data_IF_380882742230
#
_entry.id   IF_380882742230
#
_cell.length_a   1.000
_cell.length_b   1.000
_cell.length_c   1.000
_cell.angle_alpha   90.00
_cell.angle_beta   90.00
_cell.angle_gamma   90.00
#
_symmetry.space_group_name_H-M   'P 1'
#
loop_
_entity.id
_entity.type
_entity.pdbx_description
1 polymer ?
#
# COMPACT_ATOMS: atom_id res chain seq x y z
N UNK A 1 -0.06 -17.72 -65.18
CA UNK A 1 -0.97 -17.48 -64.11
C UNK A 1 -0.95 -18.43 -62.92
N UNK A 2 -0.82 -19.70 -62.94
CA UNK A 2 -0.66 -20.55 -61.98
C UNK A 2 0.55 -20.51 -60.87
N UNK A 3 1.71 -20.42 -61.39
CA UNK A 3 2.76 -19.99 -60.75
C UNK A 3 3.00 -18.90 -59.61
N UNK A 4 2.19 -18.13 -60.01
CA UNK A 4 2.45 -16.78 -59.31
C UNK A 4 0.99 -17.09 -57.67
N UNK A 5 0.34 -17.78 -58.07
CA UNK A 5 -0.77 -18.21 -57.33
C UNK A 5 -0.34 -18.62 -55.99
N UNK A 6 0.81 -19.70 -56.09
CA UNK A 6 1.55 -20.65 -55.34
C UNK A 6 2.04 -19.72 -54.10
N UNK A 7 2.68 -18.49 -55.15
CA UNK A 7 3.40 -17.12 -54.29
C UNK A 7 2.66 -16.40 -53.36
N UNK A 8 1.33 -16.22 -53.37
CA UNK A 8 0.13 -15.55 -52.68
C UNK A 8 0.04 -15.99 -51.53
N UNK A 9 -0.13 -17.98 -51.98
CA UNK A 9 -0.36 -18.51 -50.69
C UNK A 9 0.85 -18.88 -49.46
N UNK A 10 2.13 -18.54 -50.02
CA UNK A 10 3.03 -18.72 -49.11
C UNK A 10 2.96 -17.75 -47.89
N UNK A 11 2.22 -16.42 -48.71
CA UNK A 11 2.85 -15.58 -47.60
C UNK A 11 1.88 -14.98 -46.53
N UNK A 12 0.82 -15.94 -46.61
CA UNK A 12 -0.79 -15.96 -45.62
C UNK A 12 -0.25 -16.99 -44.49
N UNK A 13 0.82 -18.03 -44.19
CA UNK A 13 1.69 -18.65 -43.36
C UNK A 13 2.83 -17.53 -42.48
N UNK A 14 2.42 -17.69 -41.23
CA UNK A 14 3.31 -17.04 -40.38
C UNK A 14 3.41 -15.74 -39.81
N UNK A 15 1.87 -14.93 -39.81
CA UNK A 15 1.73 -14.03 -38.73
C UNK A 15 1.01 -14.73 -37.41
N UNK A 16 1.53 -15.14 -36.59
CA UNK A 16 1.70 -15.95 -35.17
C UNK A 16 1.96 -14.95 -34.69
N UNK A 17 1.38 -13.74 -34.42
CA UNK A 17 1.73 -12.47 -33.37
C UNK A 17 1.42 -13.66 -32.16
N UNK A 18 2.37 -13.71 -31.36
CA UNK A 18 2.88 -14.23 -29.76
C UNK A 18 1.92 -13.33 -29.42
N UNK A 19 0.62 -13.14 -28.61
CA UNK A 19 0.04 -12.61 -27.85
C UNK A 19 0.96 -13.19 -26.73
N UNK A 20 1.47 -11.77 -25.82
CA UNK A 20 1.97 -11.95 -24.51
C UNK A 20 0.59 -12.33 -23.55
N UNK A 21 0.92 -13.71 -23.16
CA UNK A 21 -0.27 -14.17 -22.11
C UNK A 21 -0.01 -13.77 -20.54
N UNK A 22 -0.53 -12.42 -20.51
CA UNK A 22 -0.14 -11.74 -19.08
C UNK A 22 -0.92 -12.27 -18.36
N UNK A 23 -0.82 -12.52 -17.00
CA UNK A 23 -1.42 -13.08 -16.01
C UNK A 23 -0.55 -12.10 -14.71
N UNK A 24 -1.89 -12.12 -13.31
CA UNK A 24 -1.50 -11.68 -12.50
C UNK A 24 -1.38 -12.84 -10.91
N UNK A 25 -0.38 -12.11 -9.97
CA UNK A 25 -0.67 -13.61 -9.28
C UNK A 25 -1.50 -12.87 -8.16
N UNK A 26 -2.45 -13.71 -7.72
CA UNK A 26 -4.08 -13.54 -7.06
C UNK A 26 -3.50 -15.41 -5.61
N UNK A 27 -2.44 -14.68 -5.17
CA UNK A 27 -2.30 -15.52 -4.08
C UNK A 27 -1.59 -14.40 -3.03
N UNK A 28 -2.91 -14.39 -1.94
CA UNK A 28 -2.83 -13.72 -0.85
C UNK A 28 -1.76 -13.63 0.11
N UNK A 29 -0.76 -14.31 0.18
CA UNK A 29 0.01 -14.61 0.86
C UNK A 29 1.46 -14.89 0.35
N UNK A 30 1.19 -14.05 -1.30
CA UNK A 30 2.25 -14.76 -2.36
C UNK A 30 2.70 -16.27 -3.04
N UNK A 31 3.10 -16.01 -4.36
CA UNK A 31 3.29 -17.20 -4.98
C UNK A 31 4.96 -17.68 -4.88
N UNK A 32 5.73 -19.01 -4.35
CA UNK A 32 6.44 -19.35 -5.05
C UNK A 32 7.28 -19.31 -6.47
N UNK A 33 7.90 -18.14 -6.96
CA UNK A 33 8.76 -19.10 -8.02
C UNK A 33 9.65 -20.04 -8.28
N UNK A 34 9.51 -21.25 -8.66
CA UNK A 34 10.28 -22.58 -8.66
C UNK A 34 11.54 -22.73 -9.67
N UNK A 35 12.40 -23.53 -9.50
CA UNK A 35 13.41 -24.30 -10.27
C UNK A 35 12.75 -25.37 -11.61
N UNK A 36 12.19 -25.89 -10.83
CA UNK A 36 11.54 -27.33 -11.55
C UNK A 36 9.94 -26.86 -12.02
N UNK A 37 8.63 -27.29 -12.14
CA UNK A 37 7.57 -27.80 -11.99
C UNK A 37 7.13 -28.73 -10.82
N UNK A 38 7.37 -28.34 -9.59
CA UNK A 38 7.17 -29.59 -8.58
C UNK A 38 7.08 -28.56 -7.16
N UNK A 39 5.82 -28.99 -6.39
CA UNK A 39 6.07 -28.66 -5.04
C UNK A 39 7.22 -29.04 -4.07
N UNK A 40 7.95 -29.78 -4.29
CA UNK A 40 9.40 -30.11 -3.55
C UNK A 40 10.78 -29.32 -4.30
N UNK A 41 10.50 -28.82 -5.57
CA UNK A 41 11.79 -28.03 -6.46
C UNK A 41 11.98 -26.86 -5.83
N UNK A 42 13.41 -26.20 -6.49
CA UNK A 42 14.09 -24.82 -5.18
C UNK A 42 13.22 -24.08 -5.69
N UNK A 43 12.48 -23.38 -4.18
CA UNK A 43 12.00 -22.21 -4.36
C UNK A 43 13.03 -20.80 -4.77
N UNK A 44 13.47 -20.57 -6.19
CA UNK A 44 14.06 -19.20 -6.74
C UNK A 44 13.10 -17.89 -5.69
N UNK A 45 12.47 -17.83 -5.52
CA UNK A 45 11.46 -16.63 -5.04
C UNK A 45 9.96 -16.80 -4.51
N UNK A 46 9.51 -15.60 -3.91
CA UNK A 46 8.61 -15.56 -3.80
C UNK A 46 8.12 -14.49 -3.86
N UNK A 47 6.78 -14.26 -5.23
CA UNK A 47 5.91 -12.80 -6.31
C UNK A 47 4.94 -12.43 -5.26
N UNK A 48 5.28 -10.97 -5.46
CA UNK A 48 3.72 -10.92 -4.29
C UNK A 48 2.32 -10.70 -5.16
N UNK A 49 1.53 -10.17 -4.20
CA UNK A 49 0.29 -10.28 -4.81
C UNK A 49 0.01 -8.96 -5.85
N UNK A 50 -0.61 -9.22 -6.96
CA UNK A 50 -0.16 -8.49 -8.23
C UNK A 50 0.74 -8.42 -8.90
N UNK A 51 1.49 -9.04 -8.60
CA UNK A 51 2.84 -9.19 -9.77
C UNK A 51 2.29 -9.74 -10.63
N UNK A 52 2.85 -8.84 -11.91
CA UNK A 52 2.55 -8.99 -13.20
C UNK A 52 3.42 -10.12 -13.92
N UNK A 53 3.16 -11.40 -14.50
CA UNK A 53 3.76 -12.60 -15.17
C UNK A 53 3.54 -12.59 -16.58
N UNK A 54 4.81 -12.84 -17.61
CA UNK A 54 4.20 -13.30 -18.76
C UNK A 54 4.22 -14.81 -18.77
N UNK A 55 3.44 -15.73 -18.98
CA UNK A 55 3.57 -17.13 -19.59
C UNK A 55 4.01 -17.75 -20.38
N UNK A 56 5.05 -18.01 -20.65
CA UNK A 56 6.13 -18.64 -21.34
C UNK A 56 6.12 -20.11 -21.85
N UNK A 57 5.43 -21.04 -21.26
CA UNK A 57 5.08 -22.67 -21.81
C UNK A 57 4.03 -23.16 -20.55
N UNK A 58 3.53 -23.70 -20.84
CA UNK A 58 2.64 -24.56 -20.46
C UNK A 58 3.12 -26.18 -20.11
N UNK A 59 2.82 -26.82 -19.35
CA UNK A 59 3.48 -27.79 -19.00
C UNK A 59 2.77 -29.17 -19.10
N UNK A 60 1.60 -28.68 -19.15
CA UNK A 60 0.50 -29.88 -18.91
C UNK A 60 0.12 -30.44 -17.35
N UNK A 61 1.87 -30.49 -16.68
CA UNK A 61 1.68 -30.68 -15.52
C UNK A 61 0.35 -30.55 -14.17
N UNK A 62 -0.96 -31.15 -14.30
CA UNK A 62 -1.90 -30.14 -13.55
C UNK A 62 -1.57 -30.74 -11.74
N UNK A 63 -1.89 -29.52 -11.39
CA UNK A 63 -2.00 -29.74 -9.50
C UNK A 63 -3.14 -29.98 -9.01
N UNK A 64 -3.71 -30.38 -8.03
CA UNK A 64 -4.62 -29.96 -7.06
C UNK A 64 -4.23 -29.36 -5.87
N UNK A 65 -4.46 -28.28 -5.08
CA UNK A 65 -3.75 -28.10 -3.75
C UNK A 65 -5.14 -27.33 -3.36
N UNK A 66 -4.94 -28.27 -1.75
CA UNK A 66 -5.93 -27.96 -0.73
C UNK A 66 -5.25 -26.23 -0.33
N UNK A 67 -6.50 -24.93 -0.28
CA UNK A 67 -6.11 -23.96 0.88
C UNK A 67 -7.48 -23.40 1.11
N UNK A 68 -7.37 -23.15 2.49
CA UNK A 68 -8.52 -22.97 2.96
C UNK A 68 -9.84 -23.84 3.36
N UNK A 69 -9.64 -25.13 3.21
CA UNK A 69 -10.52 -26.20 3.21
C UNK A 69 -11.33 -25.91 1.65
N UNK A 70 -10.62 -25.05 0.48
CA UNK A 70 -11.57 -24.96 -1.19
C UNK A 70 -10.16 -26.23 -2.22
N UNK A 71 -10.14 -26.67 -2.55
CA UNK A 71 -9.78 -27.26 -3.66
C UNK A 71 -8.98 -25.90 -4.87
N UNK A 72 -8.17 -26.06 -5.17
CA UNK A 72 -7.30 -25.08 -5.84
C UNK A 72 -6.81 -26.01 -7.45
N UNK A 73 -7.36 -25.83 -8.39
CA UNK A 73 -6.70 -26.98 -9.34
C UNK A 73 -6.04 -25.78 -10.60
N UNK A 74 -4.93 -26.76 -10.78
CA UNK A 74 -4.42 -25.21 -12.12
C UNK A 74 -3.30 -26.60 -12.85
N UNK A 75 -2.52 -25.72 -13.05
CA UNK A 75 -1.10 -27.07 -13.91
C UNK A 75 0.57 -25.92 -13.02
N UNK A 76 1.47 -26.26 -13.98
CA UNK A 76 2.69 -25.74 -13.86
C UNK A 76 2.75 -25.15 -14.97
N UNK A 77 3.69 -23.36 -15.03
CA UNK A 77 3.53 -22.93 -16.03
C UNK A 77 4.70 -22.14 -16.07
N UNK A 78 5.32 -22.32 -16.84
CA UNK A 78 6.91 -20.93 -16.63
C UNK A 78 6.56 -19.80 -17.26
N UNK A 79 6.76 -19.22 -16.00
CA UNK A 79 6.30 -17.22 -16.13
C UNK A 79 8.13 -17.05 -16.34
N UNK A 80 7.76 -15.80 -17.03
CA UNK A 80 9.26 -14.29 -16.71
C UNK A 80 8.32 -13.33 -16.24
N UNK A 81 9.13 -12.35 -15.13
CA UNK A 81 8.48 -11.70 -14.40
C UNK A 81 9.22 -10.55 -15.44
N UNK A 82 7.78 -9.48 -15.16
CA UNK A 82 7.83 -8.38 -16.44
C UNK A 82 8.29 -7.02 -15.55
N UNK A 83 7.62 -7.31 -13.97
CA UNK A 83 7.82 -5.94 -12.87
C UNK A 83 9.08 -5.57 -12.62
N UNK A 84 9.13 -4.57 -11.86
CA UNK A 84 10.08 -3.59 -11.65
C UNK A 84 10.62 -4.63 -10.29
N UNK A 85 10.15 -4.90 -9.49
CA UNK A 85 11.28 -5.61 -8.29
C UNK A 85 11.76 -7.13 -8.64
N UNK A 86 10.97 -7.99 -9.49
CA UNK A 86 11.54 -9.42 -9.73
C UNK A 86 11.63 -9.61 -11.14
N UNK A 87 12.30 -8.32 -11.73
CA UNK A 87 12.43 -8.33 -13.52
C UNK A 87 13.45 -9.14 -13.89
N UNK A 88 13.24 -10.24 -14.93
CA UNK A 88 13.86 -10.98 -15.81
C UNK A 88 14.21 -12.33 -14.96
N UNK A 89 13.72 -12.29 -14.14
CA UNK A 89 12.76 -13.59 -13.24
C UNK A 89 12.68 -14.49 -14.16
N UNK A 90 12.95 -16.01 -13.94
CA UNK A 90 11.99 -16.69 -15.08
C UNK A 90 11.99 -18.05 -13.95
N UNK A 91 10.90 -18.69 -14.17
CA UNK A 91 11.02 -20.25 -13.32
C UNK A 91 9.49 -20.69 -13.62
N UNK A 92 8.62 -21.64 -12.63
CA UNK A 92 8.13 -21.94 -12.67
C UNK A 92 6.96 -21.83 -11.61
N UNK A 93 5.63 -21.54 -11.60
CA UNK A 93 4.89 -21.35 -10.53
C UNK A 93 3.56 -22.32 -11.18
N UNK A 94 2.27 -22.22 -10.16
CA UNK A 94 1.42 -22.80 -9.98
C UNK A 94 0.07 -22.13 -10.72
N UNK A 95 -0.26 -22.23 -11.81
CA UNK A 95 -1.54 -21.36 -12.38
C UNK A 95 -2.96 -21.44 -11.41
N UNK A 96 -3.03 -21.83 -10.90
CA UNK A 96 -4.41 -22.13 -9.97
C UNK A 96 -4.51 -20.93 -9.08
N UNK A 97 -3.31 -20.05 -8.53
CA UNK A 97 -3.06 -18.96 -7.74
C UNK A 97 -2.97 -17.82 -9.19
N UNK A 98 -3.29 -17.71 -10.12
CA UNK A 98 -2.91 -16.59 -11.26
C UNK A 98 -4.10 -16.01 -11.71
N UNK A 99 -4.37 -14.66 -12.13
CA UNK A 99 -5.90 -14.33 -12.79
C UNK A 99 -5.29 -13.25 -13.88
N UNK A 100 -6.25 -13.71 -14.61
CA UNK A 100 -6.03 -12.26 -16.11
C UNK A 100 -7.09 -11.46 -15.38
N UNK A 101 -7.55 -11.22 -14.22
CA UNK A 101 -7.89 -10.04 -14.26
C UNK A 101 -6.86 -8.90 -14.18
N UNK A 102 -6.82 -7.84 -13.99
CA UNK A 102 -5.74 -6.90 -13.77
C UNK A 102 -6.08 -6.15 -11.72
N UNK A 103 -4.83 -7.17 -11.47
CA UNK A 103 -5.15 -6.80 -9.66
C UNK A 103 -4.21 -5.41 -9.40
N UNK A 104 -4.60 -4.60 -8.58
CA UNK A 104 -3.44 -4.01 -7.93
C UNK A 104 -2.46 -4.85 -6.89
N UNK A 105 -1.42 -4.13 -7.27
CA UNK A 105 -0.51 -4.42 -6.22
C UNK A 105 -0.71 -3.97 -4.86
N UNK A 106 -0.75 -4.87 -3.59
CA UNK A 106 -1.03 -3.65 -2.43
C UNK A 106 0.23 -2.32 -1.99
N UNK A 107 -0.15 -1.57 -0.80
CA UNK A 107 0.84 -0.72 -0.94
C UNK A 107 1.82 -1.52 0.22
N UNK A 108 3.04 -2.09 0.64
CA UNK A 108 3.87 -2.89 1.21
C UNK A 108 4.88 -1.86 2.06
N UNK A 109 4.86 -2.09 3.39
CA UNK A 109 6.04 -1.45 4.22
C UNK A 109 6.62 -2.90 4.90
N UNK A 110 7.78 -3.35 4.60
CA UNK A 110 8.31 -4.29 5.19
C UNK A 110 9.20 -4.02 6.93
N UNK A 111 8.98 -4.52 7.83
CA UNK A 111 9.49 -4.78 8.92
C UNK A 111 10.62 -5.82 9.18
N UNK A 112 11.57 -6.07 9.77
CA UNK A 112 12.32 -6.97 10.03
C UNK A 112 11.12 -8.42 10.45
N UNK A 113 10.25 -8.25 11.41
CA UNK A 113 9.16 -9.13 12.04
C UNK A 113 8.39 -9.61 11.00
N UNK A 114 7.93 -8.12 10.36
CA UNK A 114 6.51 -8.33 9.54
C UNK A 114 6.13 -7.18 8.32
N UNK A 115 5.41 -7.32 7.57
CA UNK A 115 5.52 -6.73 6.32
C UNK A 115 3.36 -6.43 6.71
N UNK A 116 3.05 -4.81 6.95
CA UNK A 116 2.35 -4.81 6.80
C UNK A 116 1.97 -4.41 5.32
N UNK A 117 0.35 -4.58 5.01
CA UNK A 117 0.13 -4.97 3.62
C UNK A 117 -1.41 -3.59 3.34
N UNK A 118 -1.43 -2.72 2.46
CA UNK A 118 -2.62 -2.34 2.75
C UNK A 118 -3.54 -2.53 1.23
N UNK A 119 -4.53 -3.00 1.04
CA UNK A 119 -5.33 -2.76 0.25
C UNK A 119 -5.69 -1.68 -0.54
N UNK A 120 -6.00 -1.77 -1.39
CA UNK A 120 -6.62 -0.58 -2.54
C UNK A 120 -5.96 0.98 -1.80
N UNK A 121 -4.60 1.04 -1.61
CA UNK A 121 -4.00 2.47 -1.28
C UNK A 121 -2.99 2.74 -2.20
N UNK A 122 -3.24 3.90 -2.69
CA UNK A 122 -2.13 4.71 -3.47
C UNK A 122 -1.10 5.77 -2.74
N UNK A 123 -0.12 5.33 -2.26
CA UNK A 123 0.91 6.00 -1.73
C UNK A 123 2.28 5.80 -1.51
N UNK A 124 3.40 6.79 -1.47
CA UNK A 124 4.36 6.64 -1.92
C UNK A 124 5.51 6.47 -0.52
N UNK A 125 6.83 5.99 -0.30
CA UNK A 125 7.82 6.32 0.93
C UNK A 125 8.43 7.37 1.35
N UNK A 126 8.43 8.56 1.59
CA UNK A 126 8.86 9.83 2.15
C UNK A 126 10.57 10.06 1.27
N UNK A 127 11.40 8.97 2.50
CA UNK A 127 12.73 9.24 2.07
C UNK A 127 13.69 8.03 1.65
N UNK A 128 12.93 6.92 0.88
CA UNK A 128 13.24 5.60 1.12
C UNK A 128 12.71 4.58 -0.80
N UNK A 129 13.76 4.73 -1.46
CA UNK A 129 12.61 3.88 -2.63
C UNK A 129 12.44 2.32 -2.18
N UNK A 130 11.32 2.22 -2.44
CA UNK A 130 10.53 1.06 -2.24
C UNK A 130 11.95 -0.58 -1.76
N UNK A 131 12.69 0.06 -0.39
CA UNK A 131 13.33 -0.80 0.17
C UNK A 131 12.68 -2.30 0.62
N UNK A 132 12.77 -3.49 0.62
CA UNK A 132 12.08 -5.05 0.74
C UNK A 132 11.61 -4.74 2.62
N UNK A 133 12.62 -4.00 3.53
CA UNK A 133 12.54 -3.85 4.57
C UNK A 133 13.38 -2.94 5.37
N UNK A 134 12.75 -2.26 6.41
CA UNK A 134 12.81 -0.83 6.87
C UNK A 134 13.61 -1.62 8.47
N UNK A 135 14.91 -0.87 8.81
CA UNK A 135 15.66 -0.93 10.36
C UNK A 135 14.98 -0.23 10.91
N UNK A 136 14.53 1.09 10.69
CA UNK A 136 13.57 2.19 11.65
C UNK A 136 12.35 1.76 12.52
N UNK A 137 12.23 2.05 13.44
CA UNK A 137 10.91 1.60 13.85
C UNK A 137 9.79 2.78 13.35
N UNK A 138 9.98 3.84 13.22
CA UNK A 138 8.91 4.36 12.14
C UNK A 138 9.75 4.83 10.77
N UNK A 139 8.21 4.87 10.05
CA UNK A 139 8.84 5.30 8.57
C UNK A 139 7.33 6.24 8.38
N UNK A 140 7.94 7.09 7.17
CA UNK A 140 6.44 7.99 7.07
C UNK A 140 6.74 7.57 5.87
N UNK A 141 5.16 8.40 4.53
CA UNK A 141 4.76 7.62 3.95
C UNK A 141 3.79 9.01 3.22
N UNK A 142 3.31 9.30 1.81
CA UNK A 142 2.46 10.00 1.59
C UNK A 142 1.78 9.71 0.86
N UNK A 143 0.57 10.00 0.88
CA UNK A 143 -0.75 9.25 -0.16
C UNK A 143 -1.03 10.46 -1.05
N UNK A 144 -1.37 10.03 -2.28
CA UNK A 144 -1.89 10.54 -3.42
C UNK A 144 -3.26 10.78 -3.33
N UNK A 145 -3.28 12.16 -3.89
CA UNK A 145 -4.46 13.58 -3.98
C UNK A 145 -5.91 12.62 -4.16
N UNK A 146 -6.60 12.96 -2.95
CA UNK A 146 -7.96 12.25 -3.25
C UNK A 146 -7.74 10.70 -2.54
N UNK A 147 -6.72 9.92 -2.18
CA UNK A 147 -6.93 8.66 -1.58
C UNK A 147 -6.41 9.05 0.35
N UNK A 148 -7.38 7.87 0.94
CA UNK A 148 -7.48 7.87 2.03
C UNK A 148 -6.53 6.56 2.53
N UNK A 149 -6.25 6.23 3.76
CA UNK A 149 -6.01 5.02 4.65
C UNK A 149 -7.24 4.76 5.36
N UNK A 150 -8.03 5.63 5.44
CA UNK A 150 -9.31 5.06 6.29
C UNK A 150 -10.26 3.56 5.64
N UNK A 151 -11.02 3.67 6.10
CA UNK A 151 -11.54 2.02 6.00
C UNK A 151 -11.54 1.11 4.84
N UNK A 152 -10.07 1.16 5.05
CA UNK A 152 -8.98 -0.05 3.99
C UNK A 152 -8.70 -1.04 4.73
N UNK A 153 -8.33 -2.30 4.26
CA UNK A 153 -8.14 -3.63 4.90
C UNK A 153 -6.38 -3.31 5.15
N UNK A 154 -5.56 -3.86 6.24
CA UNK A 154 -4.90 -3.83 6.48
C UNK A 154 -4.27 -5.12 6.74
N UNK A 155 -3.32 -5.94 5.71
CA UNK A 155 -2.72 -7.17 6.62
C UNK A 155 -1.73 -7.03 6.97
N UNK A 156 -1.25 -8.30 8.41
CA UNK A 156 0.11 -7.88 8.89
C UNK A 156 0.77 -9.30 8.42
N UNK A 157 1.71 -9.80 7.94
CA UNK A 157 2.26 -10.58 7.13
C UNK A 157 3.03 -10.92 8.44
N UNK A 158 3.78 -11.64 9.24
CA UNK A 158 4.28 -12.07 10.44
C UNK A 158 6.19 -12.83 9.54
N UNK A 159 6.60 -12.64 9.78
CA UNK A 159 7.76 -13.44 9.01
C UNK A 159 8.66 -14.51 10.30
N UNK A 160 8.06 -14.49 11.33
CA UNK A 160 8.57 -15.14 12.85
C UNK A 160 7.09 -15.47 13.37
N UNK A 161 7.44 -16.32 14.57
CA UNK A 161 6.46 -17.09 15.47
C UNK A 161 6.19 -15.54 16.81
N UNK A 162 4.49 -15.79 16.63
CA UNK A 162 4.53 -14.37 17.34
C UNK A 162 3.31 -14.93 18.75
N UNK A 163 3.50 -14.32 19.99
CA UNK A 163 1.58 -14.87 20.84
C UNK A 163 1.05 -13.74 20.29
N UNK A 164 0.76 -12.32 19.87
CA UNK A 164 -0.01 -11.45 19.99
C UNK A 164 0.63 -10.36 18.62
N UNK A 165 -0.47 -10.02 18.03
CA UNK A 165 -0.40 -9.05 17.16
C UNK A 165 -1.50 -7.95 17.36
N UNK A 166 -1.02 -6.62 18.25
CA UNK A 166 -1.99 -5.42 18.06
C UNK A 166 -1.93 -4.61 17.43
N UNK A 167 -2.64 -4.04 16.64
CA UNK A 167 -2.50 -2.58 15.77
C UNK A 167 -2.83 -1.52 16.29
N UNK A 168 -2.94 -0.27 16.20
CA UNK A 168 -3.76 0.85 16.37
C UNK A 168 -3.33 1.90 15.49
N UNK A 169 -4.83 2.78 15.54
CA UNK A 169 -4.84 4.02 14.52
C UNK A 169 -4.91 4.74 15.41
N UNK A 170 -4.58 6.46 14.89
CA UNK A 170 -4.66 7.73 15.74
C UNK A 170 -4.50 8.48 14.12
N UNK A 171 -4.99 9.69 14.54
CA UNK A 171 -4.74 10.93 13.44
C UNK A 171 -3.64 12.13 14.28
N UNK A 172 -3.58 12.79 13.24
CA UNK A 172 -2.75 14.18 13.63
C UNK A 172 -3.58 15.05 12.79
N UNK A 173 -4.23 16.54 13.16
CA UNK A 173 -4.74 17.17 12.79
C UNK A 173 -3.99 19.06 12.88
N UNK A 174 -3.98 19.52 12.11
CA UNK A 174 -2.64 20.67 11.40
C UNK A 174 -3.81 21.82 11.61
N UNK A 175 -3.57 22.83 11.53
CA UNK A 175 -3.99 24.41 10.53
C UNK A 175 -3.61 24.40 9.41
N UNK A 176 -4.86 24.99 8.51
CA UNK A 176 -4.47 24.79 6.76
C UNK A 176 -4.87 26.31 6.94
N UNK A 177 -4.46 27.58 5.93
CA UNK A 177 -4.80 28.79 5.50
C UNK A 177 -4.86 28.61 4.51
N UNK A 178 -6.05 28.86 3.84
CA UNK A 178 -6.97 28.37 2.19
C UNK A 178 -6.89 30.30 1.79
N UNK A 179 -6.30 30.20 0.23
CA UNK A 179 -7.01 31.28 -0.09
C UNK A 179 -7.29 31.04 -1.87
N UNK A 180 -8.21 30.48 -2.10
CA UNK A 180 -8.66 30.25 -3.59
C UNK A 180 -7.61 29.38 -4.46
N UNK A 181 -7.51 28.36 -3.96
CA UNK A 181 -6.58 27.45 -5.20
C UNK A 181 -5.43 27.08 -4.01
N UNK A 182 -4.36 28.31 -3.53
CA UNK A 182 -3.28 27.62 -2.81
C UNK A 182 -3.40 27.41 -1.39
N UNK A 183 -2.75 27.23 -0.27
CA UNK A 183 -2.87 27.07 0.78
C UNK A 183 -1.67 26.65 1.60
N UNK A 184 -1.57 26.78 2.83
CA UNK A 184 -0.23 27.03 3.89
C UNK A 184 -0.85 26.82 4.78
N UNK A 185 -0.10 25.18 5.53
CA UNK A 185 -0.56 24.16 6.78
C UNK A 185 0.22 23.88 7.32
N UNK A 186 0.31 24.55 8.57
CA UNK A 186 0.95 24.68 9.88
C UNK A 186 1.29 23.39 10.59
N UNK A 187 1.79 22.50 9.29
CA UNK A 187 2.59 21.27 9.84
C UNK A 187 3.83 21.45 10.71
N UNK A 188 4.56 22.24 11.05
CA UNK A 188 5.80 22.10 12.13
C UNK A 188 4.94 23.55 12.89
N UNK A 189 3.75 23.44 13.61
CA UNK A 189 3.31 24.53 14.67
C UNK A 189 2.53 23.65 15.44
N UNK A 190 2.73 23.38 16.52
CA UNK A 190 1.11 22.73 17.26
C UNK A 190 0.31 21.89 16.48
N UNK A 191 0.39 20.69 16.88
CA UNK A 191 -0.88 19.65 16.24
C UNK A 191 -1.79 19.31 17.81
N UNK A 192 -3.04 18.64 17.54
CA UNK A 192 -3.71 18.17 17.94
C UNK A 192 -3.66 16.29 17.04
N UNK A 193 -3.17 15.39 18.41
CA UNK A 193 -3.01 14.39 18.59
C UNK A 193 -4.70 13.38 18.98
N UNK A 194 -4.99 12.46 18.07
CA UNK A 194 -6.12 11.96 18.84
C UNK A 194 -5.51 10.48 19.68
N UNK A 195 -6.35 10.43 20.61
CA UNK A 195 -5.83 8.81 21.11
C UNK A 195 -5.67 7.62 20.28
N UNK A 196 -4.48 6.56 20.85
CA UNK A 196 -4.46 5.79 20.04
C UNK A 196 -6.01 4.50 19.95
N UNK A 197 -6.33 4.58 18.79
CA UNK A 197 -7.69 3.82 18.60
C UNK A 197 -7.34 2.36 18.00
N UNK A 198 -7.62 0.70 19.06
CA UNK A 198 -7.11 -0.29 18.73
C UNK A 198 -8.37 -0.76 17.49
N UNK A 199 -7.76 -1.33 16.44
CA UNK A 199 -8.43 -1.81 15.26
C UNK A 199 -9.09 -3.55 15.49
N UNK A 200 -9.70 -3.37 14.66
CA UNK A 200 -10.56 -4.64 14.93
C UNK A 200 -10.19 -5.56 13.92
N UNK A 201 -9.68 -6.98 14.54
CA UNK A 201 -9.96 -7.90 13.10
C UNK A 201 -11.08 -8.45 12.53
N UNK A 202 -11.07 -8.86 11.16
CA UNK A 202 -11.86 -9.17 10.50
C UNK A 202 -12.30 -10.34 10.49
N UNK A 203 -11.37 -11.37 11.52
CA UNK A 203 -11.30 -13.06 11.39
C UNK A 203 -10.26 -13.50 12.20
N UNK A 204 -9.98 -14.81 12.36
CA UNK A 204 -9.08 -14.94 13.53
C UNK A 204 -7.85 -15.15 12.55
N UNK A 205 -7.62 -14.10 11.46
CA UNK A 205 -6.66 -13.62 10.82
C UNK A 205 -5.86 -12.49 11.31
N UNK A 206 -4.48 -12.21 11.08
CA UNK A 206 -4.09 -11.06 11.09
C UNK A 206 -4.30 -9.81 10.00
N UNK A 207 -5.34 -9.42 10.25
CA UNK A 207 -6.18 -8.87 8.94
C UNK A 207 -7.02 -7.85 9.63
N UNK A 208 -7.07 -6.53 9.56
CA UNK A 208 -7.66 -5.25 10.29
C UNK A 208 -8.15 -4.65 9.42
N UNK A 209 -9.53 -3.37 9.89
CA UNK A 209 -9.67 -2.99 9.16
C UNK A 209 -9.42 -1.55 9.45
N UNK A 210 -8.88 -0.81 9.09
CA UNK A 210 -8.74 0.89 9.37
C UNK A 210 -10.47 1.81 9.76
N UNK A 211 -9.96 2.28 10.77
CA UNK A 211 -10.60 2.97 11.24
C UNK A 211 -11.41 4.76 9.83
N UNK A 212 -12.67 4.60 10.36
CA UNK A 212 -13.17 6.39 9.75
C UNK A 212 -13.04 7.37 11.06
N UNK A 213 -13.01 8.61 10.45
CA UNK A 213 -12.90 9.49 11.10
C UNK A 213 -14.26 9.93 10.82
N UNK A 214 -15.03 10.44 11.36
CA UNK A 214 -16.38 11.78 11.42
C UNK A 214 -15.73 13.00 11.25
N UNK A 215 -16.38 13.68 10.74
CA UNK A 215 -16.28 15.62 10.64
C UNK A 215 -15.91 15.92 12.16
N UNK A 216 -15.98 15.58 13.35
CA UNK A 216 -15.90 15.93 14.26
C UNK A 216 -14.54 16.05 14.57
N UNK A 217 -13.96 14.48 13.99
CA UNK A 217 -12.59 14.17 14.42
C UNK A 217 -11.52 15.17 13.55
N UNK A 218 -12.29 15.56 12.36
CA UNK A 218 -11.25 15.95 11.36
C UNK A 218 -11.04 17.36 11.86
N UNK A 219 -11.88 18.04 12.47
CA UNK A 219 -11.55 19.82 13.06
C UNK A 219 -11.23 20.03 14.25
N UNK A 220 -11.23 18.99 15.01
CA UNK A 220 -10.75 18.96 16.46
C UNK A 220 -9.55 19.60 16.53
N UNK A 221 -9.14 20.26 17.06
CA UNK A 221 -8.05 21.01 17.83
C UNK A 221 -7.59 21.60 19.12
N UNK A 222 -6.37 21.49 19.37
CA UNK A 222 -6.10 21.86 21.25
C UNK A 222 -6.41 23.56 20.97
N UNK A 223 -6.21 23.99 22.53
CA UNK A 223 -6.98 25.15 22.92
C UNK A 223 -5.32 26.48 22.56
N UNK A 224 -5.95 27.33 21.56
CA UNK A 224 -4.11 28.16 21.47
C UNK A 224 -4.88 29.64 21.42
N UNK A 225 -4.01 30.69 22.05
CA UNK A 225 -3.95 31.69 21.87
C UNK A 225 -4.38 32.09 20.56
N UNK A 226 -4.88 33.48 20.38
CA UNK A 226 -5.75 33.87 19.08
C UNK A 226 -4.36 34.67 18.05
N UNK A 227 -3.50 35.17 19.19
CA UNK A 227 -2.30 36.13 18.30
C UNK A 227 -1.19 35.01 18.24
N UNK A 228 -0.67 34.15 19.24
CA UNK A 228 0.31 33.28 18.98
C UNK A 228 -0.29 32.17 17.95
N UNK A 229 -1.30 32.11 17.73
CA UNK A 229 -1.69 31.48 15.93
C UNK A 229 -1.15 32.14 15.09
N UNK A 230 -1.64 33.37 15.08
CA UNK A 230 -1.56 34.57 13.91
C UNK A 230 0.11 34.93 13.73
N UNK A 231 1.06 34.86 15.12
CA UNK A 231 2.69 34.62 14.56
C UNK A 231 2.97 33.67 14.38
N UNK A 232 2.32 32.50 14.83
CA UNK A 232 2.79 31.27 13.80
C UNK A 232 2.12 31.06 12.53
N UNK A 233 1.51 31.84 11.87
CA UNK A 233 0.82 31.80 9.92
C UNK A 233 2.41 32.63 10.09
N UNK A 234 2.23 33.92 10.22
CA UNK A 234 3.24 35.18 10.09
C UNK A 234 4.78 34.31 9.58
N UNK A 235 4.98 33.57 10.54
CA UNK A 235 6.58 32.95 10.73
C UNK A 235 6.40 32.05 9.82
N UNK A 236 5.84 30.91 9.47
CA UNK A 236 5.51 29.49 8.98
C UNK A 236 5.31 29.50 7.43
N UNK A 237 4.61 30.88 7.36
CA UNK A 237 3.56 31.31 5.67
C UNK A 237 4.19 32.69 5.20
N UNK A 238 4.30 33.03 6.00
CA UNK A 238 4.66 34.73 5.74
C UNK A 238 3.53 35.51 5.94
N UNK A 239 3.79 37.11 5.59
CA UNK A 239 3.25 38.01 5.82
C UNK A 239 1.77 38.00 4.83
N UNK A 240 1.79 37.49 3.50
CA UNK A 240 0.91 37.43 2.63
C UNK A 240 -0.28 36.72 3.35
N UNK A 241 -0.33 35.41 3.90
CA UNK A 241 -1.22 34.57 4.84
C UNK A 241 -1.51 35.36 6.12
N UNK A 242 -0.61 35.94 7.06
CA UNK A 242 -1.03 36.63 8.36
C UNK A 242 -2.11 37.46 7.70
N UNK A 243 -2.23 38.31 6.80
CA UNK A 243 -3.06 39.39 6.26
C UNK A 243 -4.17 38.67 6.01
N UNK A 244 -4.67 37.60 5.78
CA UNK A 244 -5.95 37.19 5.37
C UNK A 244 -6.66 36.94 6.94
N UNK A 245 -5.31 36.52 7.88
CA UNK A 245 -5.81 36.11 9.20
C UNK A 245 -6.10 36.84 10.20
N UNK A 246 -6.07 38.30 10.04
CA UNK A 246 -5.33 39.14 10.94
C UNK A 246 -6.25 39.28 11.59
N UNK A 247 -7.77 39.76 11.19
CA UNK A 247 -8.92 40.14 12.15
C UNK A 247 -9.40 38.81 12.33
N UNK A 248 -8.93 37.71 12.52
CA UNK A 248 -9.66 36.41 12.68
C UNK A 248 -9.77 36.33 14.44
N UNK A 249 -10.60 36.07 14.77
CA UNK A 249 -10.98 35.90 16.84
C UNK A 249 -10.86 34.33 16.85
N UNK A 250 -11.07 33.04 15.65
CA UNK A 250 -10.89 31.88 15.63
C UNK A 250 -9.93 31.22 14.96
N UNK A 251 -8.88 29.95 15.33
CA UNK A 251 -8.24 29.01 14.08
C UNK A 251 -9.08 28.95 12.99
N UNK A 252 -10.85 28.49 12.93
CA UNK A 252 -11.35 28.11 12.16
C UNK A 252 -12.13 29.46 11.79
N UNK A 253 -12.36 29.68 10.56
CA UNK A 253 -12.68 30.72 9.67
C UNK A 253 -12.76 30.71 8.60
N UNK A 254 -13.04 31.88 7.18
CA UNK A 254 -13.36 31.61 6.05
C UNK A 254 -11.76 31.16 5.48
N UNK A 255 -10.81 32.02 6.05
CA UNK A 255 -9.36 31.48 5.24
C UNK A 255 -8.82 30.76 5.83
N UNK A 256 -9.30 29.93 7.08
CA UNK A 256 -8.58 28.85 7.68
C UNK A 256 -9.27 28.08 8.50
N UNK A 257 -8.86 26.29 8.72
CA UNK A 257 -9.71 25.54 8.81
C UNK A 257 -8.44 24.37 9.67
N UNK A 258 -9.02 23.53 10.24
CA UNK A 258 -8.32 22.31 10.75
C UNK A 258 -8.56 21.03 10.03
N UNK A 259 -7.72 20.64 9.75
CA UNK A 259 -8.11 18.84 9.26
C UNK A 259 -6.70 17.60 9.55
N UNK A 260 -7.09 16.60 9.14
CA UNK A 260 -6.16 15.75 9.40
C UNK A 260 -5.24 16.11 8.22
N UNK A 261 -4.02 15.95 9.09
CA UNK A 261 -2.57 16.46 7.71
C UNK A 261 -1.83 14.95 7.70
N UNK A 262 -2.27 14.00 9.04
CA UNK A 262 -0.99 12.85 8.95
C UNK A 262 -2.23 11.49 9.74
N UNK A 263 -2.10 10.21 8.97
CA UNK A 263 -2.66 9.25 9.71
C UNK A 263 -2.03 8.39 10.43
N UNK A 264 -1.77 7.61 11.69
CA UNK A 264 -0.44 6.85 12.31
C UNK A 264 -0.98 5.48 12.71
N UNK A 265 -0.28 4.52 12.09
CA UNK A 265 -0.56 2.96 12.43
C UNK A 265 0.74 2.39 13.29
N UNK A 266 0.30 2.30 14.37
CA UNK A 266 1.13 1.43 15.73
C UNK A 266 0.70 -0.37 15.23
N UNK A 267 1.79 -0.88 15.38
CA UNK A 267 1.94 -2.52 15.28
C UNK A 267 2.69 -2.70 16.56
N UNK A 268 2.19 -3.24 17.21
CA UNK A 268 2.60 -3.88 18.60
C UNK A 268 2.67 -5.72 18.51
N UNK A 269 4.13 -5.90 17.95
CA UNK A 269 4.37 -7.61 18.03
C UNK A 269 4.93 -8.38 19.21
N UNK A 270 4.28 -8.88 19.79
CA UNK A 270 4.57 -9.70 20.74
C UNK A 270 4.99 -10.79 20.64
N UNK A 271 6.41 -11.24 20.71
CA UNK A 271 7.25 -12.44 20.57
C UNK A 271 6.75 -13.58 21.37
N UNK A 272 7.23 -14.56 20.98
CA UNK A 272 7.55 -15.80 22.28
C UNK A 272 7.89 -15.85 23.20
N UNK A 273 8.55 -14.67 23.72
CA UNK A 273 9.15 -14.60 24.43
C UNK A 273 8.63 -13.21 25.36
N UNK A 274 7.66 -12.72 25.49
CA UNK A 274 7.12 -11.74 25.76
C UNK A 274 7.69 -10.13 25.64
N UNK A 275 8.45 -10.42 24.55
CA UNK A 275 9.44 -8.87 24.51
C UNK A 275 8.10 -8.66 23.24
N UNK A 276 8.24 -6.80 23.30
CA UNK A 276 7.27 -5.96 22.57
C UNK A 276 7.94 -5.81 21.32
N UNK A 277 7.73 -5.83 20.66
CA UNK A 277 8.30 -4.47 19.52
C UNK A 277 7.33 -3.92 18.55
N UNK A 278 7.01 -3.03 18.81
CA UNK A 278 6.94 -1.52 18.33
C UNK A 278 7.07 -0.79 16.88
N UNK A 279 6.62 -1.06 16.39
CA UNK A 279 6.54 -0.49 14.72
C UNK A 279 5.45 0.82 14.26
N UNK A 280 6.13 1.79 13.47
CA UNK A 280 5.02 2.84 13.39
C UNK A 280 5.01 3.26 12.01
N UNK A 281 3.85 3.47 11.42
CA UNK A 281 4.13 3.94 9.77
C UNK A 281 2.82 5.27 10.32
N UNK A 282 3.15 6.42 9.64
CA UNK A 282 2.85 7.54 9.39
C UNK A 282 2.27 7.53 7.82
N UNK A 283 1.63 8.18 7.65
CA UNK A 283 1.02 8.77 6.62
C UNK A 283 0.80 10.45 6.38
N UNK A 284 1.09 11.14 5.74
CA UNK A 284 0.64 12.30 5.48
C UNK A 284 -0.19 12.49 4.50
N UNK A 285 -1.22 13.28 4.79
CA UNK A 285 -2.24 13.74 3.88
C UNK A 285 -2.50 14.89 3.45
N UNK A 286 -2.27 14.88 2.27
CA UNK A 286 -2.56 15.87 1.72
C UNK A 286 -4.21 17.25 1.65
N UNK A 287 -3.34 17.96 2.54
CA UNK A 287 -4.84 19.14 3.11
C UNK A 287 -4.80 20.26 1.61
N UNK A 288 -6.14 20.49 1.84
CA UNK A 288 -6.37 21.61 1.20
C UNK A 288 -7.24 20.68 -0.30
N UNK A 289 -8.49 20.81 -0.34
CA UNK A 289 -9.14 20.54 -1.67
C UNK A 289 -10.29 21.17 -1.51
#
# INVERSE_FOLDING_TARGET
>A
MTKYMYLLVMLIGFNIANTQEIRYVNANNGLFLRDKPSQDSKRLDKLVYGTELEITERTHLKLDVQDNNKIISGQWVKVSCTDDIHNNRKGYVFSGFLTEEKIKKRFRVGFEEFTLEFENLNAEMIDNPQTTTYASNKVDAIVELGETVENKTLRIRHHSKFKKIEVFQRHENSITIMNEGPHCDLTEWKHYYSAWEPLKTKTNSNVFKTITYNPKAWNTFIEVDIDEYKQAVKVHCGEEWYKLIKDSKSINNASSGVSINKIYFKVIFTTMNDEKIEKVIAFDIPMGC
#
